data_IF_624318108841
#
_entry.id   IF_624318108841
#
_cell.length_a   1.000
_cell.length_b   1.000
_cell.length_c   1.000
_cell.angle_alpha   90.00
_cell.angle_beta   90.00
_cell.angle_gamma   90.00
#
_symmetry.space_group_name_H-M   'P 1'
#
loop_
_entity.id
_entity.type
_entity.pdbx_description
1 polymer ?
#
# COMPACT_ATOMS: atom_id res chain seq x y z
N UNK A 1 -21.38 13.56 5.97
CA UNK A 1 -21.03 11.30 5.98
C UNK A 1 -19.81 11.20 6.97
N UNK A 2 -19.53 10.99 7.82
CA UNK A 2 -18.26 10.45 8.39
C UNK A 2 -17.20 10.01 6.60
N UNK A 3 -16.36 10.51 6.55
CA UNK A 3 -15.15 9.68 5.86
C UNK A 3 -15.19 8.78 5.93
N UNK A 4 -15.20 7.78 5.55
CA UNK A 4 -15.03 6.24 5.52
C UNK A 4 -13.71 5.73 4.16
N UNK A 5 -12.69 5.11 4.32
CA UNK A 5 -11.96 4.51 3.63
C UNK A 5 -12.10 2.62 3.73
N UNK A 6 -12.20 2.26 2.92
CA UNK A 6 -12.40 0.95 2.48
C UNK A 6 -10.71 0.68 1.81
N UNK A 7 -10.17 -0.73 3.13
CA UNK A 7 -8.63 -1.15 2.59
C UNK A 7 -9.12 -3.18 2.27
N UNK A 8 -8.99 -2.97 1.47
CA UNK A 8 -8.99 -4.41 1.07
C UNK A 8 -7.36 -4.77 0.70
N UNK A 9 -7.03 -5.43 1.72
CA UNK A 9 -5.58 -6.46 2.14
C UNK A 9 -5.85 -8.07 2.36
N UNK A 10 -5.64 -8.60 1.36
CA UNK A 10 -6.35 -10.22 1.76
C UNK A 10 -4.92 -10.80 2.72
N UNK A 11 -3.84 -10.02 1.70
CA UNK A 11 -3.02 -11.47 2.53
C UNK A 11 -1.89 -10.85 3.71
N UNK A 12 -3.47 -11.41 5.11
CA UNK A 12 -3.19 -10.88 6.47
C UNK A 12 -1.54 -11.84 7.08
N UNK A 13 -0.95 -11.50 7.43
CA UNK A 13 0.36 -11.99 8.11
C UNK A 13 0.80 -11.54 9.70
N UNK A 14 1.35 -12.58 10.14
CA UNK A 14 2.05 -12.68 11.61
C UNK A 14 3.65 -12.48 11.26
N UNK A 15 3.58 -10.93 11.28
CA UNK A 15 5.26 -10.16 11.04
C UNK A 15 5.96 -11.14 12.23
N UNK A 16 7.30 -11.55 12.48
CA UNK A 16 7.97 -11.47 13.60
C UNK A 16 9.42 -10.73 12.50
N UNK A 17 9.37 -9.59 13.23
CA UNK A 17 10.92 -9.10 13.60
C UNK A 17 11.77 -9.00 14.20
N UNK A 18 13.26 -9.92 14.12
CA UNK A 18 13.93 -9.62 14.54
C UNK A 18 15.14 -9.39 14.84
N UNK A 19 15.91 -8.50 15.60
CA UNK A 19 17.02 -8.12 15.85
C UNK A 19 18.27 -9.29 15.72
N UNK A 20 19.27 -8.99 15.02
CA UNK A 20 20.32 -10.02 15.51
C UNK A 20 21.59 -9.03 14.89
N UNK A 21 22.94 -9.75 15.31
CA UNK A 21 24.26 -9.47 15.18
C UNK A 21 24.26 -9.04 13.68
N UNK A 22 24.70 -10.26 12.77
CA UNK A 22 25.38 -9.87 11.46
C UNK A 22 24.63 -11.31 11.11
N UNK A 23 24.16 -11.72 9.67
CA UNK A 23 23.41 -12.71 9.47
C UNK A 23 24.80 -13.41 8.87
N UNK A 24 24.28 -14.72 8.73
CA UNK A 24 26.07 -15.68 8.79
C UNK A 24 25.16 -16.95 8.25
N UNK A 25 25.63 -16.71 6.65
CA UNK A 25 24.90 -17.58 5.82
C UNK A 25 25.73 -18.96 6.05
N UNK A 26 24.83 -20.44 6.34
CA UNK A 26 25.02 -21.55 6.57
C UNK A 26 25.02 -21.58 7.67
N UNK A 27 25.59 -20.91 8.84
CA UNK A 27 25.72 -20.76 10.40
C UNK A 27 24.34 -20.65 11.22
N UNK A 28 24.59 -20.77 12.59
CA UNK A 28 23.71 -20.69 13.61
C UNK A 28 23.42 -19.17 13.73
N UNK A 29 22.96 -18.48 13.24
CA UNK A 29 22.08 -17.00 13.58
C UNK A 29 21.37 -16.96 15.29
N UNK A 30 21.91 -16.00 16.23
CA UNK A 30 20.92 -15.96 17.03
C UNK A 30 20.30 -14.87 17.40
N UNK A 31 18.42 -14.85 17.42
CA UNK A 31 18.12 -13.63 17.76
C UNK A 31 18.71 -13.48 18.67
N UNK A 32 18.80 -11.40 19.48
CA UNK A 32 19.08 -11.06 19.95
C UNK A 32 18.06 -10.43 21.52
N UNK A 33 17.04 -10.15 19.99
CA UNK A 33 15.70 -9.72 20.17
C UNK A 33 14.46 -9.47 19.53
N UNK A 34 13.20 -9.92 19.91
CA UNK A 34 12.33 -10.58 18.74
C UNK A 34 10.77 -10.22 19.55
N UNK A 35 10.09 -9.36 18.21
CA UNK A 35 8.68 -9.18 18.44
C UNK A 35 7.84 -9.98 17.21
N UNK A 36 6.29 -10.08 17.56
CA UNK A 36 6.22 -10.43 16.64
C UNK A 36 4.20 -9.58 16.62
N UNK A 37 3.66 -9.42 15.91
CA UNK A 37 2.64 -8.37 15.68
C UNK A 37 2.17 -9.22 13.94
N UNK A 38 0.51 -8.45 14.26
CA UNK A 38 -0.38 -8.51 12.89
C UNK A 38 0.10 -7.40 12.14
N UNK A 39 0.31 -7.53 11.02
CA UNK A 39 1.10 -6.78 9.70
C UNK A 39 0.27 -7.36 8.18
N UNK A 40 0.65 -7.04 7.64
CA UNK A 40 0.27 -6.99 6.18
C UNK A 40 0.19 -5.91 5.63
N UNK A 41 0.43 -5.73 3.99
CA UNK A 41 -0.51 -4.02 3.56
C UNK A 41 -1.37 -3.05 3.96
N UNK A 42 -2.41 -4.06 3.57
CA UNK A 42 -3.86 -3.21 3.76
C UNK A 42 -4.30 -3.07 5.91
N UNK A 43 -3.57 -3.74 6.26
CA UNK A 43 -3.60 -3.80 7.98
C UNK A 43 -2.61 -2.32 8.21
N UNK A 44 -1.37 -2.01 7.32
CA UNK A 44 -0.21 -1.16 7.53
C UNK A 44 -1.25 0.50 7.22
N UNK A 45 -1.70 0.09 6.23
CA UNK A 45 -2.61 0.97 5.44
C UNK A 45 -3.81 1.38 6.69
N UNK A 46 -4.99 0.63 7.02
CA UNK A 46 -5.99 0.77 7.97
C UNK A 46 -5.28 1.32 9.56
N UNK A 47 -4.28 1.00 10.36
CA UNK A 47 -3.77 1.61 11.12
C UNK A 47 -2.89 2.90 10.87
N UNK A 48 -2.50 3.24 10.22
CA UNK A 48 -2.23 4.75 9.66
C UNK A 48 -2.89 5.36 9.65
N UNK A 49 -4.45 4.93 8.90
CA UNK A 49 -5.52 5.94 8.60
C UNK A 49 -6.16 6.37 10.14
N UNK A 50 -6.07 5.18 10.74
CA UNK A 50 -6.48 5.30 12.20
C UNK A 50 -5.77 6.45 13.14
N UNK A 51 -4.64 6.18 13.09
CA UNK A 51 -3.55 7.26 13.62
C UNK A 51 -3.72 8.65 13.11
N UNK A 52 -4.22 8.91 12.14
CA UNK A 52 -4.46 10.03 11.04
C UNK A 52 -5.69 10.00 11.32
N UNK A 53 -6.62 10.11 12.05
CA UNK A 53 -8.45 9.95 12.52
C UNK A 53 -9.07 9.52 11.36
N UNK A 54 -9.11 8.75 10.53
CA UNK A 54 -9.71 8.34 9.40
C UNK A 54 -10.48 7.30 10.06
N UNK A 55 -11.69 7.47 9.95
CA UNK A 55 -12.81 5.66 9.59
C UNK A 55 -12.05 5.14 8.62
N UNK A 56 -11.73 3.74 9.04
CA UNK A 56 -10.95 3.04 7.96
C UNK A 56 -11.48 1.54 8.12
N UNK A 57 -11.76 0.76 6.97
CA UNK A 57 -12.29 -0.73 7.31
C UNK A 57 -11.91 -1.55 6.21
N UNK A 58 -10.76 -2.37 7.15
CA UNK A 58 -10.23 -3.31 6.92
C UNK A 58 -11.23 -4.38 6.09
N UNK A 59 -10.68 -4.81 5.17
CA UNK A 59 -11.19 -6.51 4.56
C UNK A 59 -9.98 -7.28 4.39
N UNK A 60 -10.36 -8.48 5.02
CA UNK A 60 -9.12 -9.84 4.35
C UNK A 60 -8.95 -10.86 5.03
N UNK A 61 -8.35 -11.77 4.32
CA UNK A 61 -8.48 -12.96 5.23
C UNK A 61 -7.50 -13.48 5.93
N UNK A 62 -7.91 -14.23 7.00
CA UNK A 62 -6.92 -14.78 8.02
C UNK A 62 -7.33 -16.19 8.36
N UNK A 63 -6.64 -17.16 8.97
CA UNK A 63 -7.40 -18.92 9.23
C UNK A 63 -6.44 -19.34 10.38
N UNK A 64 -6.68 -20.14 11.02
CA UNK A 64 -5.87 -20.98 11.92
C UNK A 64 -5.49 -20.29 13.08
N UNK A 65 -4.63 -20.64 13.72
CA UNK A 65 -4.03 -19.93 14.85
C UNK A 65 -3.41 -18.48 15.16
N UNK A 66 -2.93 -18.68 13.62
CA UNK A 66 -2.20 -17.32 13.71
C UNK A 66 -3.29 -16.24 13.14
N UNK A 67 -4.12 -16.54 12.24
CA UNK A 67 -5.51 -15.86 12.11
C UNK A 67 -6.26 -15.20 13.55
N UNK A 68 -6.44 -15.87 14.16
CA UNK A 68 -7.34 -15.74 15.61
C UNK A 68 -6.37 -14.83 16.33
N UNK A 69 -4.93 -14.73 16.46
CA UNK A 69 -3.90 -14.07 16.64
C UNK A 69 -4.27 -12.86 16.00
N UNK A 70 -3.85 -12.81 14.76
CA UNK A 70 -4.32 -11.18 13.93
C UNK A 70 -5.43 -10.98 14.21
N UNK A 71 -6.42 -11.05 13.81
CA UNK A 71 -8.23 -10.93 15.01
C UNK A 71 -8.14 -10.14 15.72
N UNK A 72 -7.24 -10.90 16.60
CA UNK A 72 -7.28 -10.49 17.97
C UNK A 72 -6.68 -9.03 18.14
N UNK A 73 -5.08 -9.40 17.67
CA UNK A 73 -4.49 -7.80 17.49
C UNK A 73 -5.50 -6.49 17.01
N UNK A 74 -6.03 -7.06 15.81
CA UNK A 74 -6.58 -6.11 15.17
C UNK A 74 -7.59 -5.17 16.20
N UNK A 75 -8.54 -6.00 16.75
CA UNK A 75 -9.45 -5.60 18.00
C UNK A 75 -8.55 -4.67 19.24
N UNK A 76 -7.92 -5.43 19.64
CA UNK A 76 -6.45 -5.23 20.39
C UNK A 76 -6.07 -3.32 20.28
N UNK A 77 -6.14 -3.03 19.15
CA UNK A 77 -5.45 -1.84 18.44
C UNK A 77 -6.63 -1.14 17.62
N UNK A 78 -7.81 -1.62 18.35
CA UNK A 78 -8.94 -0.77 17.60
C UNK A 78 -9.18 -0.39 16.33
N UNK A 79 -8.77 -1.42 15.25
CA UNK A 79 -9.01 -1.41 13.90
C UNK A 79 -10.20 -2.10 13.43
N UNK A 80 -11.16 -1.53 12.54
CA UNK A 80 -12.41 -2.09 12.28
C UNK A 80 -11.65 -3.03 11.24
N UNK A 81 -11.77 -4.56 11.55
CA UNK A 81 -11.52 -5.34 10.00
C UNK A 81 -12.21 -5.88 10.38
N UNK A 82 -13.30 -6.78 9.24
CA UNK A 82 -13.83 -7.90 8.37
C UNK A 82 -13.29 -8.87 7.87
N UNK A 83 -12.71 -9.54 9.00
CA UNK A 83 -11.62 -10.69 8.38
C UNK A 83 -12.66 -12.03 8.13
N UNK A 84 -12.93 -12.22 6.26
CA UNK A 84 -13.08 -13.37 5.66
C UNK A 84 -12.91 -14.64 6.69
N UNK A 85 -12.80 -15.31 7.50
CA UNK A 85 -12.44 -16.59 7.49
C UNK A 85 -11.85 -17.38 7.02
N UNK A 86 -10.57 -17.94 6.64
CA UNK A 86 -9.97 -19.38 5.89
C UNK A 86 -9.87 -20.55 5.95
N UNK A 87 -10.40 -21.93 5.47
CA UNK A 87 -9.43 -23.14 6.22
C UNK A 87 -8.13 -23.03 6.16
N UNK A 88 -7.30 -21.94 5.66
CA UNK A 88 -5.54 -22.42 5.41
C UNK A 88 -5.21 -21.33 6.71
N UNK A 89 -4.00 -21.77 7.28
CA UNK A 89 -2.99 -20.97 8.37
C UNK A 89 -2.71 -19.69 7.99
N UNK A 90 -3.00 -18.24 8.41
CA UNK A 90 -1.97 -17.53 8.12
C UNK A 90 -0.76 -17.41 8.22
N UNK A 91 -0.27 -17.12 7.47
CA UNK A 91 1.19 -17.29 7.00
C UNK A 91 1.60 -15.93 7.77
N UNK A 92 3.30 -16.63 8.21
CA UNK A 92 4.27 -15.55 9.13
C UNK A 92 5.15 -15.07 7.85
N UNK A 93 5.55 -13.92 8.07
CA UNK A 93 6.73 -13.48 7.86
C UNK A 93 7.86 -12.94 9.12
N UNK A 94 9.22 -13.20 8.35
CA UNK A 94 10.39 -12.85 9.34
C UNK A 94 11.01 -11.74 8.88
N UNK A 95 11.29 -10.97 9.41
CA UNK A 95 12.19 -9.37 9.56
C UNK A 95 13.24 -9.47 9.89
N UNK A 96 14.58 -9.79 9.68
CA UNK A 96 15.90 -9.38 10.03
C UNK A 96 16.07 -8.43 10.09
N UNK A 97 16.54 -7.58 11.21
CA UNK A 97 17.28 -6.27 11.32
C UNK A 97 18.94 -6.78 12.21
N UNK A 98 19.71 -6.17 11.04
CA UNK A 98 21.45 -6.15 11.85
C UNK A 98 21.58 -4.94 12.11
N UNK A 99 22.25 -5.07 13.08
CA UNK A 99 22.76 -3.95 14.02
C UNK A 99 23.38 -2.72 12.75
N UNK A 100 24.20 -3.10 11.75
CA UNK A 100 24.27 -1.98 10.54
C UNK A 100 23.04 -1.51 10.25
N UNK A 101 22.17 -2.03 10.37
CA UNK A 101 20.48 -1.39 9.87
C UNK A 101 20.26 -2.12 8.44
N UNK A 102 21.07 -3.41 8.02
CA UNK A 102 20.51 -4.32 7.11
C UNK A 102 19.68 -4.51 7.47
N UNK A 103 18.40 -5.04 6.18
CA UNK A 103 17.02 -5.37 6.38
C UNK A 103 16.82 -6.52 5.70
N UNK A 104 16.55 -7.94 6.25
CA UNK A 104 16.28 -9.14 5.45
C UNK A 104 15.36 -9.46 5.68
N UNK A 105 14.37 -9.88 4.15
CA UNK A 105 12.89 -10.39 4.89
C UNK A 105 12.73 -11.68 3.93
N UNK A 106 12.31 -12.56 5.22
CA UNK A 106 11.71 -14.03 4.56
C UNK A 106 10.42 -14.06 4.84
N UNK A 107 9.67 -14.37 3.70
CA UNK A 107 8.36 -14.08 3.25
C UNK A 107 7.85 -15.49 3.11
N UNK A 108 6.83 -15.88 3.76
CA UNK A 108 5.92 -17.37 3.60
C UNK A 108 4.94 -16.93 2.37
N UNK A 109 4.87 -18.18 1.44
CA UNK A 109 4.09 -17.88 0.42
C UNK A 109 2.33 -17.88 1.52
N UNK A 110 1.86 -16.53 0.26
CA UNK A 110 0.17 -16.96 0.43
C UNK A 110 -0.82 -18.02 0.54
N UNK A 111 -1.47 -18.17 1.46
CA UNK A 111 -2.20 -19.05 1.92
C UNK A 111 -3.40 -19.29 0.61
N UNK A 112 -3.76 -20.57 0.50
CA UNK A 112 -4.69 -20.85 -0.60
C UNK A 112 -6.36 -20.85 0.14
N UNK A 113 -7.08 -20.31 -0.90
CA UNK A 113 -8.30 -20.16 -0.55
C UNK A 113 -8.68 -21.11 -1.57
N UNK A 114 -10.62 -21.16 -1.40
CA UNK A 114 -11.42 -22.07 -1.77
C UNK A 114 -12.06 -21.26 -2.96
N UNK A 115 -12.93 -21.19 -3.72
CA UNK A 115 -13.62 -20.78 -4.83
C UNK A 115 -14.66 -20.20 -3.71
N UNK A 116 -15.28 -21.29 -2.91
CA UNK A 116 -16.27 -20.52 -1.71
C UNK A 116 -16.32 -19.52 -1.03
N UNK A 117 -14.88 -19.55 -0.48
CA UNK A 117 -13.94 -18.59 0.41
C UNK A 117 -13.98 -17.38 -0.85
N UNK A 118 -13.22 -17.09 -1.66
CA UNK A 118 -13.21 -16.19 -2.74
C UNK A 118 -14.42 -15.47 -3.07
N UNK A 119 -15.89 -15.98 -3.48
CA UNK A 119 -17.19 -15.47 -3.62
C UNK A 119 -17.61 -14.89 -2.70
N UNK A 120 -17.33 -15.48 -1.55
CA UNK A 120 -18.02 -15.13 -0.06
C UNK A 120 -17.21 -13.90 0.19
N UNK A 121 -16.16 -13.42 0.30
CA UNK A 121 -15.43 -12.64 0.59
C UNK A 121 -15.63 -11.22 -0.57
N UNK A 122 -15.28 -11.49 -1.55
CA UNK A 122 -16.06 -11.19 -2.98
C UNK A 122 -17.25 -10.23 -2.63
N UNK A 123 -18.28 -10.78 -2.79
CA UNK A 123 -19.92 -10.72 -2.36
C UNK A 123 -19.76 -9.48 -1.33
N UNK A 124 -19.22 -9.52 -0.04
CA UNK A 124 -19.16 -8.60 1.14
C UNK A 124 -18.26 -7.56 0.62
N UNK A 125 -17.51 -7.52 -0.04
CA UNK A 125 -16.52 -6.45 -0.47
C UNK A 125 -17.25 -5.24 -1.33
N UNK A 126 -18.04 -6.19 -2.71
CA UNK A 126 -18.36 -5.16 -3.53
C UNK A 126 -19.96 -4.84 -2.73
N UNK A 127 -20.44 -5.22 -1.61
CA UNK A 127 -21.71 -4.79 -1.11
C UNK A 127 -21.00 -3.18 -0.27
N UNK A 128 -20.00 -3.16 0.37
CA UNK A 128 -19.72 -2.27 1.34
C UNK A 128 -19.20 -0.86 0.30
N UNK A 129 -18.69 -1.23 -1.16
CA UNK A 129 -18.00 -0.37 -2.22
C UNK A 129 -19.42 0.79 -1.71
N UNK A 130 -20.49 1.11 -2.33
CA UNK A 130 -21.41 2.42 -2.47
C UNK A 130 -21.37 3.02 -0.88
N UNK A 131 -20.60 2.36 0.13
CA UNK A 131 -21.08 3.22 1.67
C UNK A 131 -19.85 4.42 1.81
N UNK A 132 -18.61 3.94 1.13
CA UNK A 132 -17.41 4.55 1.47
C UNK A 132 -17.64 5.62 0.95
N UNK A 133 -16.23 6.47 0.80
CA UNK A 133 -15.86 7.94 0.41
C UNK A 133 -14.37 7.24 -0.51
N UNK A 134 -13.47 6.36 -0.25
CA UNK A 134 -12.41 5.64 -1.17
C UNK A 134 -11.91 4.23 -1.30
N UNK A 135 -11.89 3.55 -2.31
CA UNK A 135 -11.52 2.23 -2.09
C UNK A 135 -9.88 2.33 -2.00
N UNK A 136 -9.07 1.15 -1.19
CA UNK A 136 -7.45 1.15 -1.46
C UNK A 136 -7.60 -0.04 -1.54
N UNK A 137 -7.32 -0.96 -2.97
CA UNK A 137 -6.74 -2.19 -2.85
C UNK A 137 -5.05 -1.86 -2.66
N UNK A 138 -4.90 -2.84 -1.53
CA UNK A 138 -3.44 -2.96 -0.88
C UNK A 138 -2.72 -4.33 -1.03
N UNK A 139 -2.03 -5.01 -2.04
CA UNK A 139 -1.28 -5.39 -1.77
C UNK A 139 -1.95 -7.05 -2.80
N UNK A 140 -0.56 -7.69 -2.82
CA UNK A 140 -1.02 -8.87 -3.60
C UNK A 140 -2.19 -9.59 -2.64
N UNK A 141 -3.03 -10.65 -3.97
CA UNK A 141 -3.99 -11.63 -3.75
C UNK A 141 -3.69 -12.57 -3.19
N UNK A 142 -4.44 -13.47 -2.15
CA UNK A 142 -4.02 -14.82 -2.10
C UNK A 142 -3.87 -15.85 -2.93
N UNK A 143 -3.36 -16.54 -2.15
CA UNK A 143 -2.88 -18.11 -3.51
C UNK A 143 -4.60 -18.39 -3.96
N UNK A 144 -4.48 -18.63 -4.95
CA UNK A 144 -5.86 -19.27 -5.81
C UNK A 144 -6.86 -18.30 -5.61
N UNK A 145 -6.68 -17.02 -5.71
CA UNK A 145 -7.98 -16.02 -6.06
C UNK A 145 -8.18 -15.62 -7.02
N UNK A 146 -9.70 -15.64 -7.82
CA UNK A 146 -10.05 -15.36 -9.20
C UNK A 146 -9.15 -14.03 -9.56
N UNK A 147 -8.86 -14.36 -10.88
CA UNK A 147 -7.43 -13.46 -11.00
C UNK A 147 -8.61 -11.91 -11.46
N UNK A 148 -9.76 -11.89 -11.86
CA UNK A 148 -10.95 -10.80 -11.82
C UNK A 148 -11.27 -10.21 -10.61
N UNK A 149 -10.71 -10.62 -9.46
CA UNK A 149 -11.13 -9.96 -8.27
C UNK A 149 -10.71 -8.71 -8.13
N UNK A 150 -10.04 -8.13 -8.13
CA UNK A 150 -10.00 -6.70 -7.82
C UNK A 150 -10.05 -6.01 -8.91
N UNK A 151 -9.54 -6.68 -10.21
CA UNK A 151 -10.77 -5.98 -11.41
C UNK A 151 -12.01 -5.53 -11.19
N UNK A 152 -12.70 -6.71 -10.60
CA UNK A 152 -14.29 -6.57 -10.24
C UNK A 152 -14.37 -5.66 -9.46
N UNK A 153 -13.52 -5.45 -8.20
CA UNK A 153 -13.77 -4.20 -7.52
C UNK A 153 -13.53 -3.09 -8.25
N UNK A 154 -12.51 -2.82 -8.76
CA UNK A 154 -12.35 -0.96 -9.67
C UNK A 154 -13.89 -1.41 -10.34
N UNK A 155 -14.36 -2.20 -11.31
CA UNK A 155 -15.56 -1.53 -11.68
C UNK A 155 -16.89 -1.46 -10.88
N UNK A 156 -16.64 -1.88 -9.70
CA UNK A 156 -17.44 -1.76 -8.79
C UNK A 156 -17.38 -0.03 -8.67
N UNK A 157 -16.22 0.06 -8.01
CA UNK A 157 -16.25 1.92 -7.73
C UNK A 157 -16.42 2.06 -8.65
N UNK A 158 -16.00 2.61 -9.40
CA UNK A 158 -16.07 2.93 -10.97
C UNK A 158 -17.99 3.36 -11.15
N UNK A 159 -18.95 2.13 -10.75
CA UNK A 159 -20.52 2.74 -11.49
C UNK A 159 -21.12 3.16 -10.31
N UNK A 160 -20.06 3.34 -9.13
CA UNK A 160 -20.68 4.43 -7.65
C UNK A 160 -20.21 5.57 -8.07
N UNK A 161 -19.21 6.06 -8.80
CA UNK A 161 -18.03 7.30 -8.87
C UNK A 161 -17.46 7.02 -7.31
N UNK A 162 -17.29 5.85 -6.66
CA UNK A 162 -16.05 5.81 -5.73
C UNK A 162 -14.71 5.87 -5.71
N UNK A 163 -13.65 6.87 -5.79
CA UNK A 163 -12.63 6.72 -6.08
C UNK A 163 -11.59 5.58 -5.62
N UNK A 164 -10.75 4.77 -6.96
CA UNK A 164 -9.81 3.54 -6.21
C UNK A 164 -8.42 3.69 -6.31
N UNK A 165 -7.79 3.64 -5.37
CA UNK A 165 -6.45 3.75 -5.08
C UNK A 165 -5.62 2.41 -5.27
N UNK A 166 -5.57 1.60 -6.59
CA UNK A 166 -4.59 0.44 -6.79
C UNK A 166 -3.05 0.46 -6.50
N UNK A 167 -2.74 -0.15 -5.14
CA UNK A 167 -1.73 -0.53 -4.40
C UNK A 167 -1.22 -1.98 -4.61
N UNK A 168 -1.23 -2.74 -5.70
CA UNK A 168 -0.59 -3.96 -6.73
C UNK A 168 -0.32 -4.03 -7.82
N UNK A 169 0.47 -4.99 -8.00
CA UNK A 169 1.29 -5.19 -9.37
C UNK A 169 1.13 -6.19 -9.98
N UNK A 170 1.22 -7.16 -9.53
CA UNK A 170 0.96 -9.02 -9.77
C UNK A 170 -0.25 -9.00 -10.68
N UNK A 171 -0.47 -10.41 -11.47
CA UNK A 171 -1.51 -10.79 -12.22
C UNK A 171 -2.77 -10.13 -11.73
N UNK A 172 -3.46 -10.03 -10.69
CA UNK A 172 -4.08 -9.41 -10.24
C UNK A 172 -4.43 -7.39 -10.19
N UNK A 173 -2.79 -7.22 -10.33
CA UNK A 173 -2.88 -6.05 -10.11
C UNK A 173 -3.20 -5.37 -11.47
N UNK A 174 -1.93 -6.43 -12.63
CA UNK A 174 -1.94 -5.96 -13.87
C UNK A 174 -3.50 -5.97 -14.41
N UNK A 175 -4.27 -6.96 -14.06
CA UNK A 175 -6.21 -7.11 -14.57
C UNK A 175 -6.69 -5.79 -14.29
N UNK A 176 -6.48 -5.83 -12.83
CA UNK A 176 -7.33 -4.35 -11.92
C UNK A 176 -7.05 -3.02 -12.83
N UNK A 177 -5.36 -3.24 -13.03
CA UNK A 177 -5.56 -1.14 -13.51
C UNK A 177 -6.38 -1.67 -15.06
N UNK A 178 -6.31 -2.99 -15.93
CA UNK A 178 -7.34 -2.78 -17.07
C UNK A 178 -8.72 -1.97 -16.62
N UNK A 179 -9.07 -1.90 -15.84
CA UNK A 179 -10.87 -1.10 -15.43
C UNK A 179 -10.10 0.23 -15.24
N UNK A 180 -9.19 0.73 -15.21
CA UNK A 180 -8.94 1.71 -15.14
C UNK A 180 -9.34 2.61 -13.87
N UNK A 181 -8.24 2.53 -12.72
CA UNK A 181 -8.38 2.86 -11.20
C UNK A 181 -7.96 4.39 -11.31
N UNK A 182 -8.70 5.53 -10.24
CA UNK A 182 -8.10 6.87 -10.19
C UNK A 182 -6.84 6.90 -10.19
N UNK A 183 -6.24 6.18 -9.06
CA UNK A 183 -4.90 6.24 -8.83
C UNK A 183 -4.16 4.82 -9.03
N UNK A 184 -3.05 4.69 -9.75
CA UNK A 184 -2.09 3.68 -9.68
C UNK A 184 -0.80 4.00 -8.23
N UNK A 185 -0.38 3.50 -7.70
CA UNK A 185 0.95 3.66 -6.95
C UNK A 185 1.79 2.52 -6.77
N UNK A 186 2.28 2.64 -7.09
CA UNK A 186 3.59 1.77 -7.30
C UNK A 186 5.30 1.95 -6.78
N UNK A 187 5.64 1.44 -6.20
CA UNK A 187 7.73 2.07 -6.45
C UNK A 187 8.25 1.79 -7.63
N UNK A 188 9.63 2.32 -7.95
CA UNK A 188 10.24 2.18 -9.46
C UNK A 188 10.53 0.91 -9.78
N UNK A 189 10.54 -0.31 -9.41
CA UNK A 189 10.34 -1.35 -10.03
C UNK A 189 9.67 -1.67 -10.28
N UNK A 190 8.12 -1.87 -9.56
CA UNK A 190 7.04 -2.10 -9.82
C UNK A 190 6.68 -1.70 -11.14
N UNK A 191 6.80 -0.18 -11.53
CA UNK A 191 6.49 0.62 -12.99
C UNK A 191 7.23 0.02 -14.07
N UNK A 192 8.49 -0.50 -13.76
CA UNK A 192 8.79 -0.80 -14.50
C UNK A 192 8.24 -2.59 -15.11
N UNK A 193 8.32 -3.18 -14.03
CA UNK A 193 7.85 -5.09 -14.22
C UNK A 193 6.07 -4.49 -14.94
N UNK A 194 5.60 -3.27 -14.60
CA UNK A 194 4.40 -3.16 -15.05
C UNK A 194 4.37 -2.63 -16.59
N UNK A 195 5.33 -1.52 -16.65
CA UNK A 195 5.91 -1.79 -18.41
C UNK A 195 5.80 -2.41 -19.07
N UNK A 196 7.30 -3.46 -18.45
CA UNK A 196 7.43 -4.17 -19.19
C UNK A 196 6.04 -5.05 -19.67
N UNK A 197 5.66 -5.83 -18.70
CA UNK A 197 4.19 -6.79 -19.17
C UNK A 197 3.30 -5.77 -19.67
N UNK A 198 3.17 -5.00 -20.20
CA UNK A 198 2.29 -4.18 -21.19
C UNK A 198 2.96 -3.98 -22.44
N UNK A 199 4.27 -3.78 -23.00
CA UNK A 199 4.75 -3.86 -23.79
C UNK A 199 5.92 -5.05 -24.51
N UNK A 200 6.17 -5.97 -23.72
CA UNK A 200 7.02 -6.88 -23.92
C UNK A 200 8.19 -6.50 -23.76
N UNK A 201 8.45 -5.13 -23.12
CA UNK A 201 9.88 -4.77 -23.52
C UNK A 201 10.05 -3.87 -22.69
N UNK A 202 11.63 -3.80 -22.60
CA UNK A 202 11.50 -2.44 -21.08
C UNK A 202 12.89 -2.70 -20.37
N UNK A 203 13.18 -1.67 -19.18
CA UNK A 203 14.48 -2.01 -18.19
C UNK A 203 14.14 -3.43 -17.62
N UNK A 204 14.90 -4.15 -17.21
CA UNK A 204 14.74 -5.08 -16.02
C UNK A 204 14.85 -5.19 -14.56
N UNK A 205 15.47 -3.72 -14.64
CA UNK A 205 15.49 -2.58 -13.41
C UNK A 205 14.83 -1.63 -13.29
N UNK A 206 14.78 -1.23 -11.88
CA UNK A 206 13.87 0.64 -11.77
C UNK A 206 15.03 1.53 -12.00
N UNK A 207 14.44 2.03 -13.20
CA UNK A 207 15.05 3.15 -14.06
C UNK A 207 15.40 4.77 -12.81
N UNK A 208 16.79 4.89 -13.12
CA UNK A 208 17.32 6.20 -12.69
C UNK A 208 16.39 7.15 -13.01
N UNK A 209 16.25 7.19 -14.07
CA UNK A 209 15.95 8.19 -15.31
C UNK A 209 14.41 8.73 -14.29
N UNK A 210 14.39 10.35 -14.16
CA UNK A 210 13.06 10.67 -14.14
C UNK A 210 11.95 10.70 -15.38
N UNK A 211 12.78 10.97 -16.80
CA UNK A 211 11.97 10.43 -18.13
C UNK A 211 11.64 9.59 -18.21
N UNK A 212 12.25 8.38 -18.09
CA UNK A 212 11.84 7.30 -18.83
C UNK A 212 10.96 6.59 -17.78
N UNK A 213 10.92 6.85 -16.24
CA UNK A 213 9.69 7.17 -15.18
C UNK A 213 8.81 7.88 -16.01
N UNK A 214 8.48 9.31 -16.63
CA UNK A 214 7.29 9.42 -16.77
C UNK A 214 7.09 9.21 -18.05
N UNK A 215 7.94 8.73 -19.29
CA UNK A 215 7.04 8.20 -20.22
C UNK A 215 6.67 6.68 -19.78
N UNK A 216 7.22 6.10 -18.78
CA UNK A 216 5.86 5.06 -18.64
C UNK A 216 5.14 4.71 -17.87
N UNK A 217 5.13 6.04 -17.09
CA UNK A 217 3.41 6.36 -16.53
C UNK A 217 2.68 7.18 -17.78
N UNK A 218 3.19 7.92 -18.12
CA UNK A 218 2.25 8.51 -19.50
C UNK A 218 1.32 7.57 -20.13
N UNK A 219 2.53 6.36 -20.58
CA UNK A 219 1.87 5.32 -21.55
C UNK A 219 0.92 4.23 -20.54
N UNK A 220 1.05 4.36 -19.04
CA UNK A 220 0.07 3.73 -18.61
C UNK A 220 -1.39 4.46 -18.17
N UNK A 221 -1.29 5.62 -18.51
CA UNK A 221 -2.14 6.81 -18.50
C UNK A 221 -3.45 6.56 -19.94
N UNK A 222 -2.52 6.60 -20.25
CA UNK A 222 -3.00 6.52 -22.14
C UNK A 222 -3.87 5.26 -22.17
N UNK A 223 -2.97 4.23 -21.90
CA UNK A 223 -3.65 2.88 -22.19
C UNK A 223 -4.60 2.63 -21.32
N UNK A 224 -4.73 2.92 -19.94
CA UNK A 224 -5.47 2.63 -19.04
C UNK A 224 -6.65 3.71 -18.26
N UNK A 225 -6.46 4.52 -18.69
CA UNK A 225 -7.28 6.16 -18.54
C UNK A 225 -7.01 6.29 -16.56
N UNK A 226 -6.01 6.46 -15.93
CA UNK A 226 -5.74 6.05 -14.86
C UNK A 226 -5.38 7.62 -15.11
N UNK A 227 -5.83 8.51 -13.97
CA UNK A 227 -5.61 9.75 -13.81
C UNK A 227 -4.23 9.57 -13.00
N UNK A 228 -3.85 9.22 -11.99
CA UNK A 228 -3.03 9.50 -11.48
C UNK A 228 -2.15 8.53 -11.38
N UNK A 229 -0.57 8.38 -11.81
CA UNK A 229 0.17 7.47 -11.61
C UNK A 229 1.20 8.04 -10.67
N UNK A 230 1.83 7.44 -9.38
CA UNK A 230 2.21 7.63 -8.18
C UNK A 230 3.46 6.68 -7.83
N UNK A 231 4.69 7.25 -8.52
CA UNK A 231 5.85 6.40 -8.04
C UNK A 231 7.05 6.72 -6.45
N UNK A 232 6.71 5.75 -5.84
CA UNK A 232 7.78 5.79 -4.52
C UNK A 232 9.18 5.34 -4.93
N UNK A 233 10.08 6.23 -4.46
CA UNK A 233 11.49 6.21 -4.59
C UNK A 233 12.75 5.48 -3.31
N UNK A 234 11.98 5.06 -2.67
CA UNK A 234 12.43 4.92 -0.70
C UNK A 234 12.80 6.22 -0.37
N UNK A 235 14.26 6.17 0.04
CA UNK A 235 14.91 7.68 0.68
C UNK A 235 14.74 8.71 -0.45
N UNK A 236 14.75 8.57 -1.76
CA UNK A 236 14.35 9.32 -2.86
C UNK A 236 13.33 10.55 -2.84
N UNK A 237 11.93 9.91 -2.20
CA UNK A 237 11.03 10.61 -2.00
C UNK A 237 9.61 10.25 -2.96
N UNK A 238 8.93 10.30 -3.26
CA UNK A 238 7.96 10.08 -4.14
C UNK A 238 7.52 11.18 -5.51
N UNK A 239 7.37 10.56 -6.74
CA UNK A 239 6.99 11.30 -8.05
C UNK A 239 5.36 10.96 -8.33
N UNK A 240 4.60 12.06 -8.96
CA UNK A 240 3.28 11.52 -9.63
C UNK A 240 3.30 12.38 -10.89
N UNK A 241 2.55 11.87 -11.18
CA UNK A 241 2.36 11.62 -12.72
C UNK A 241 1.08 11.73 -14.00
N UNK A 242 -0.13 12.75 -14.22
CA UNK A 242 -1.27 13.01 -14.23
C UNK A 242 -1.11 13.25 -16.36
N UNK A 243 -1.88 13.76 -16.55
CA UNK A 243 -2.06 14.34 -18.52
C UNK A 243 -2.23 15.85 -18.36
N UNK A 244 -2.01 16.35 -16.60
CA UNK A 244 -2.23 17.69 -16.23
C UNK A 244 -0.95 17.95 -16.00
N UNK A 245 0.14 17.12 -15.58
CA UNK A 245 1.74 17.08 -15.14
C UNK A 245 2.18 16.03 -14.85
N UNK A 246 3.12 16.66 -13.79
CA UNK A 246 3.82 16.54 -12.85
C UNK A 246 4.33 17.01 -11.46
N UNK A 247 4.45 16.35 -10.35
CA UNK A 247 5.44 16.30 -9.35
C UNK A 247 6.03 16.00 -8.65
N UNK A 248 6.88 16.23 -7.81
CA UNK A 248 8.07 15.45 -7.27
C UNK A 248 8.05 16.02 -5.70
N UNK A 249 8.13 14.94 -4.50
CA UNK A 249 8.49 15.19 -2.93
C UNK A 249 9.16 14.33 -2.53
N UNK A 250 10.22 14.88 -1.74
CA UNK A 250 11.66 14.11 -1.07
C UNK A 250 11.75 15.11 0.40
N UNK A 251 11.76 14.26 1.49
CA UNK A 251 12.45 14.67 2.98
C UNK A 251 13.95 14.73 2.47
N UNK A 252 14.65 15.69 3.57
CA UNK A 252 15.70 15.94 3.68
C UNK A 252 16.18 14.43 4.70
N UNK A 253 15.20 14.02 5.49
CA UNK A 253 15.23 12.61 5.68
C UNK A 253 15.43 11.45 5.48
N UNK A 254 16.67 11.41 4.83
CA UNK A 254 16.61 9.94 4.10
C UNK A 254 17.22 8.69 5.02
N UNK A 255 17.20 8.89 6.47
CA UNK A 255 17.67 7.40 7.52
C UNK A 255 16.55 7.26 8.19
N UNK A 256 15.85 6.45 7.91
CA UNK A 256 14.54 5.73 9.02
C UNK A 256 14.71 4.72 9.69
N UNK A 257 14.49 4.26 10.80
CA UNK A 257 14.85 3.36 11.85
C UNK A 257 14.09 2.33 11.23
N UNK A 258 12.71 1.94 10.61
CA UNK A 258 12.51 0.58 10.07
C UNK A 258 11.72 1.46 8.46
N UNK A 259 11.76 0.57 7.81
CA UNK A 259 11.43 1.15 6.10
C UNK A 259 10.50 0.18 5.43
N UNK A 260 10.25 -0.82 6.26
CA UNK A 260 9.08 -1.52 6.29
C UNK A 260 7.42 -1.03 6.61
N UNK A 261 6.56 -0.72 5.54
CA UNK A 261 5.28 -0.36 5.72
C UNK A 261 5.40 0.99 5.18
N UNK A 262 6.39 2.06 4.94
CA UNK A 262 6.39 3.15 4.75
C UNK A 262 5.72 3.57 3.06
N UNK A 263 5.73 2.71 2.19
CA UNK A 263 5.10 2.84 1.02
C UNK A 263 3.72 2.63 1.66
N UNK A 264 3.14 1.56 2.50
CA UNK A 264 1.28 1.66 2.84
C UNK A 264 1.10 2.74 3.85
N UNK A 265 2.26 3.42 4.58
CA UNK A 265 1.46 4.97 5.05
C UNK A 265 1.57 6.11 3.68
N UNK A 266 2.17 5.99 2.85
CA UNK A 266 2.41 6.91 1.85
C UNK A 266 0.68 6.36 1.58
N UNK A 267 0.68 5.37 0.96
CA UNK A 267 -1.17 5.20 0.13
C UNK A 267 -1.83 5.18 1.32
N UNK A 268 -1.84 4.86 2.72
CA UNK A 268 -2.98 5.64 3.57
C UNK A 268 -3.13 7.53 3.24
N UNK A 269 -1.72 8.07 3.43
CA UNK A 269 -1.99 9.28 3.73
C UNK A 269 -2.49 9.88 2.28
N UNK A 270 -1.91 8.92 1.18
CA UNK A 270 -2.46 9.68 -0.49
C UNK A 270 -4.55 9.30 -0.18
N UNK A 271 -4.88 8.11 0.25
CA UNK A 271 -6.17 7.92 1.25
C UNK A 271 -7.05 8.91 1.52
N UNK A 272 -6.43 9.19 2.69
CA UNK A 272 -6.86 10.37 3.71
C UNK A 272 -7.02 11.31 2.62
N UNK A 273 -6.11 12.08 1.76
CA UNK A 273 -6.46 13.10 0.90
C UNK A 273 -7.33 13.32 0.15
N UNK A 274 -7.53 12.01 -0.63
CA UNK A 274 -8.84 11.66 -1.78
C UNK A 274 -10.01 11.98 -1.24
N UNK A 275 -9.68 11.31 0.14
CA UNK A 275 -11.06 11.06 0.69
C UNK A 275 -11.77 12.43 1.33
N UNK A 276 -10.50 13.13 1.94
CA UNK A 276 -11.08 14.91 1.87
C UNK A 276 -12.02 15.70 0.53
N UNK A 277 -10.89 14.85 0.13
CA UNK A 277 -11.81 15.71 -1.70
C UNK A 277 -13.00 14.88 -2.52
N UNK A 278 -13.82 14.61 -1.99
CA UNK A 278 -14.27 13.29 -2.51
C UNK A 278 -16.25 14.30 -2.61
N UNK A 279 -15.90 15.42 -2.65
CA UNK A 279 -16.96 16.24 -2.54
C UNK A 279 -17.60 16.35 -3.99
N UNK A 280 -18.72 16.76 -4.64
CA UNK A 280 -19.04 17.00 -5.88
C UNK A 280 -18.69 17.96 -6.61
N UNK A 281 -18.02 18.89 -5.82
CA UNK A 281 -17.62 20.67 -5.94
C UNK A 281 -16.11 20.47 -6.03
N UNK A 282 -15.00 19.07 -5.56
CA UNK A 282 -13.63 19.68 -5.41
C UNK A 282 -13.26 18.32 -6.58
N UNK A 283 -12.30 18.92 -7.45
CA UNK A 283 -11.42 18.62 -8.09
C UNK A 283 -10.58 18.02 -7.46
N UNK A 284 -9.90 17.01 -8.41
CA UNK A 284 -8.96 15.74 -7.96
C UNK A 284 -7.72 16.89 -6.97
N UNK A 285 -7.47 15.84 -5.67
CA UNK A 285 -6.42 16.93 -4.76
C UNK A 285 -5.07 17.10 -5.92
N UNK A 286 -4.47 18.37 -5.78
CA UNK A 286 -3.05 18.69 -6.50
C UNK A 286 -2.25 17.91 -6.42
N UNK A 287 -0.99 17.37 -7.12
CA UNK A 287 0.13 16.53 -7.25
C UNK A 287 0.71 16.69 -6.11
N UNK A 288 1.33 18.00 -6.37
CA UNK A 288 2.20 18.34 -5.28
C UNK A 288 1.87 18.35 -3.47
N UNK A 289 0.31 18.33 -3.49
CA UNK A 289 -0.44 18.27 -2.01
C UNK A 289 -0.41 17.07 -1.75
N UNK A 290 -0.63 15.88 -2.33
CA UNK A 290 -0.65 14.66 -2.59
C UNK A 290 0.59 14.35 -2.09
N UNK A 291 1.25 14.19 -2.84
CA UNK A 291 3.15 13.68 -2.37
C UNK A 291 3.46 14.42 -1.30
N UNK A 292 3.36 15.68 -1.20
CA UNK A 292 3.78 16.51 -0.01
C UNK A 292 2.82 15.46 1.26
N UNK A 293 2.05 15.49 1.27
CA UNK A 293 1.64 14.47 2.30
C UNK A 293 1.92 13.40 2.60
N UNK A 294 2.12 12.39 1.28
CA UNK A 294 2.21 11.18 1.51
C UNK A 294 4.04 10.75 1.98
N UNK A 295 5.05 11.47 1.58
CA UNK A 295 6.05 11.99 1.61
C UNK A 295 5.94 12.20 2.96
N UNK A 296 5.64 12.78 3.79
CA UNK A 296 5.05 12.79 5.17
C UNK A 296 5.28 12.35 5.84
N UNK A 297 3.98 11.66 5.80
CA UNK A 297 3.67 11.09 6.96
C UNK A 297 4.49 9.30 6.31
N UNK A 298 5.14 8.67 5.32
CA UNK A 298 5.89 7.78 5.09
C UNK A 298 7.21 8.08 5.68
N UNK A 299 7.63 9.42 5.85
CA UNK A 299 9.02 9.53 6.76
C UNK A 299 8.77 9.12 7.96
N UNK A 300 7.63 9.83 8.59
CA UNK A 300 7.07 9.88 9.78
C UNK A 300 6.86 8.60 10.35
N UNK A 301 6.36 7.69 9.82
CA UNK A 301 6.17 6.12 9.60
C UNK A 301 7.55 5.80 9.99
N UNK A 302 8.44 5.75 8.87
CA UNK A 302 9.61 5.04 9.14
C UNK A 302 10.51 5.42 10.21
N UNK A 303 10.44 6.64 11.11
CA UNK A 303 10.95 7.02 12.23
C UNK A 303 10.34 5.94 13.48
N UNK A 304 9.58 5.23 13.53
CA UNK A 304 8.97 4.01 14.18
C UNK A 304 9.48 2.89 14.13
N UNK A 305 10.06 1.62 14.89
CA UNK A 305 10.10 0.55 14.84
C UNK A 305 9.26 -0.20 14.36
N UNK A 306 7.74 0.02 14.37
CA UNK A 306 7.02 -1.26 14.24
C UNK A 306 6.14 -0.51 12.72
N UNK A 307 6.23 -1.81 12.23
CA UNK A 307 5.26 -1.17 10.97
C UNK A 307 3.59 -0.70 11.39
N UNK A 308 3.04 -0.34 10.35
CA UNK A 308 1.55 0.23 10.44
C UNK A 308 1.19 1.14 11.87
N UNK A 309 2.74 1.77 12.45
CA UNK A 309 2.66 2.81 13.73
C UNK A 309 3.30 3.95 13.31
N UNK A 310 2.41 4.94 13.05
CA UNK A 310 2.46 6.08 13.19
C UNK A 310 2.38 7.25 14.31
N UNK A 311 3.53 7.31 14.75
CA UNK A 311 4.26 8.52 15.69
C UNK A 311 3.73 10.34 15.14
N UNK A 312 2.33 10.32 15.48
CA UNK A 312 1.67 11.90 14.59
C UNK A 312 2.22 13.07 15.51
N UNK A 313 2.99 13.11 16.63
CA UNK A 313 3.84 14.25 16.80
C UNK A 313 5.01 14.33 16.31
N UNK A 314 5.61 13.86 15.09
CA UNK A 314 6.55 13.87 14.31
C UNK A 314 6.28 14.31 13.17
N UNK A 315 4.76 14.08 12.48
CA UNK A 315 4.34 14.87 11.58
C UNK A 315 5.00 16.63 10.72
N UNK A 316 4.60 17.45 11.78
CA UNK A 316 5.09 18.56 12.17
C UNK A 316 6.74 18.57 11.14
N UNK A 317 7.37 18.19 12.19
CA UNK A 317 8.67 18.15 12.26
C UNK A 317 9.54 17.67 10.89
N UNK A 318 9.08 16.19 10.09
CA UNK A 318 8.86 16.20 9.40
C UNK A 318 8.06 16.98 8.09
N UNK A 319 7.29 17.59 8.20
CA UNK A 319 6.99 18.88 7.16
C UNK A 319 7.42 19.81 6.87
N UNK A 320 7.85 19.84 7.81
CA UNK A 320 9.73 21.14 7.53
C UNK A 320 10.43 21.02 6.94
N UNK A 321 10.99 19.55 6.94
CA UNK A 321 11.80 19.26 5.78
C UNK A 321 11.81 18.75 4.30
N UNK A 322 10.58 18.99 4.07
CA UNK A 322 10.24 18.56 2.23
C UNK A 322 10.60 19.52 1.38
N UNK A 323 10.81 18.98 0.43
CA UNK A 323 11.55 19.54 -0.78
C UNK A 323 10.46 19.33 -1.92
N UNK A 324 9.73 20.11 -1.92
CA UNK A 324 8.72 19.65 -3.32
C UNK A 324 8.44 20.71 -4.63
N UNK A 325 8.88 20.14 -5.89
CA UNK A 325 8.54 20.40 -7.48
C UNK A 325 7.98 19.98 -8.23
N UNK A 326 7.28 20.58 -9.30
CA UNK A 326 6.30 20.21 -10.12
C UNK A 326 6.07 20.97 -11.29
N UNK A 327 5.14 20.35 -12.36
CA UNK A 327 4.78 21.15 -13.39
C UNK A 327 3.38 20.85 -13.43
N UNK A 328 2.14 21.48 -12.72
CA UNK A 328 0.97 21.18 -12.80
C UNK A 328 1.00 22.51 -13.57
N UNK A 329 -0.03 22.20 -15.37
CA UNK A 329 -1.08 23.20 -15.78
C UNK A 329 -2.44 23.19 -14.62
N UNK A 330 -2.46 24.08 -14.48
CA UNK A 330 -3.92 24.90 -13.52
C UNK A 330 -5.11 24.66 -14.59
#
# INVERSE_FOLDING_TARGET
>A
MSVAVLVVGENSVLQKTCVIGELNRGEVNRIENQTVSASGKGLNVAAVLSALDVTAVLYGYAGGENGRRFTAECKETGIDARISVIAAETRQCMTLIERDGTTTEIVEPSPGITQAESRAFRSVVLSAIPEVSVVCISGTAVGNESEDAYESMVIECRKHAIPVILDAHKAHGLRALSAGPDILKVNAQELSDIHRSITGSGPSAASESRQERHDMAAHIIETYGVETVIVTRGRHGAEAYSSHGWASAASSITRVQNPIGCGDAFTAAVAQRVALYASPEDTSPPLAGLLRHGVTIATAHGLSMKPGHLDVSRISEVAGTLVVSGSESG
#
